data_IF_773149356153
#
_entry.id   IF_773149356153
#
_cell.length_a   1.000
_cell.length_b   1.000
_cell.length_c   1.000
_cell.angle_alpha   90.00
_cell.angle_beta   90.00
_cell.angle_gamma   90.00
#
_symmetry.space_group_name_H-M   'P 1'
#
loop_
_entity.id
_entity.type
_entity.pdbx_description
1 polymer ?
#
# COMPACT_ATOMS: atom_id res chain seq x y z
N UNK A 1 5.44 -33.35 22.00
CA UNK A 1 4.59 -33.06 20.89
C UNK A 1 4.36 -31.80 20.47
N UNK A 2 5.06 -30.48 20.32
CA UNK A 2 5.24 -29.27 19.75
C UNK A 2 5.70 -29.29 18.63
N UNK A 3 6.73 -30.35 18.11
CA UNK A 3 7.07 -30.37 16.39
C UNK A 3 6.40 -30.06 15.31
N UNK A 4 4.98 -30.67 15.35
CA UNK A 4 4.24 -30.91 14.20
C UNK A 4 3.01 -30.34 13.77
N UNK A 5 3.32 -28.52 14.23
CA UNK A 5 2.76 -27.72 13.81
C UNK A 5 3.07 -26.35 12.79
N UNK A 6 4.58 -26.82 12.81
CA UNK A 6 5.73 -25.86 12.33
C UNK A 6 5.46 -26.10 10.73
N UNK A 7 5.83 -27.69 10.61
CA UNK A 7 6.17 -28.12 8.97
C UNK A 7 4.53 -28.38 8.31
N UNK A 8 3.72 -27.63 8.89
CA UNK A 8 2.24 -27.53 7.93
C UNK A 8 2.08 -26.08 7.61
N UNK A 9 2.59 -24.97 8.05
CA UNK A 9 2.68 -23.60 7.11
C UNK A 9 3.64 -23.74 6.41
N UNK A 10 4.66 -24.07 6.95
CA UNK A 10 6.15 -24.13 5.55
C UNK A 10 5.29 -25.04 3.98
N UNK A 11 4.62 -26.32 4.30
CA UNK A 11 4.10 -26.44 3.04
C UNK A 11 3.12 -26.02 2.13
N UNK A 12 2.62 -24.87 2.95
CA UNK A 12 1.29 -24.04 2.37
C UNK A 12 2.14 -22.80 2.17
N UNK A 13 2.55 -22.64 2.29
CA UNK A 13 3.81 -21.12 1.71
C UNK A 13 4.28 -21.56 0.35
N UNK A 14 4.84 -23.11 0.81
CA UNK A 14 5.93 -23.67 -0.67
C UNK A 14 4.30 -24.06 -2.17
N UNK A 15 3.58 -24.15 -1.36
CA UNK A 15 2.34 -24.49 -2.15
C UNK A 15 1.72 -23.52 -3.38
N UNK A 16 1.32 -22.75 -1.98
CA UNK A 16 1.14 -20.79 -3.09
C UNK A 16 2.17 -20.67 -3.78
N UNK A 17 3.34 -20.67 -3.22
CA UNK A 17 4.60 -20.29 -3.71
C UNK A 17 4.93 -20.90 -5.49
N UNK A 18 4.91 -22.14 -5.21
CA UNK A 18 5.02 -23.14 -6.46
C UNK A 18 3.39 -22.30 -7.35
N UNK A 19 2.32 -21.98 -7.16
CA UNK A 19 1.06 -22.04 -7.59
C UNK A 19 1.37 -20.36 -8.27
N UNK A 20 2.32 -19.97 -7.76
CA UNK A 20 2.41 -18.41 -8.17
C UNK A 20 3.81 -18.06 -9.34
N UNK A 21 4.27 -19.24 -9.44
CA UNK A 21 5.64 -19.48 -10.07
C UNK A 21 5.06 -19.63 -11.88
N UNK A 22 3.56 -20.34 -12.06
CA UNK A 22 2.96 -20.58 -13.47
C UNK A 22 2.33 -19.60 -13.71
N UNK A 23 1.93 -18.44 -13.11
CA UNK A 23 1.24 -17.31 -13.17
C UNK A 23 2.28 -16.33 -13.06
N UNK A 24 3.00 -15.47 -14.23
CA UNK A 24 3.37 -14.73 -15.31
C UNK A 24 2.91 -13.44 -14.49
N UNK A 25 3.37 -12.67 -13.36
CA UNK A 25 3.68 -11.74 -12.41
C UNK A 25 4.05 -10.73 -13.30
N UNK A 26 3.18 -9.53 -13.27
CA UNK A 26 3.62 -8.19 -14.21
C UNK A 26 4.68 -8.09 -12.59
N UNK A 27 5.62 -7.37 -13.54
CA UNK A 27 6.62 -6.29 -12.60
C UNK A 27 6.12 -5.19 -11.81
N UNK A 28 6.03 -4.73 -11.04
CA UNK A 28 6.34 -3.79 -9.56
C UNK A 28 6.79 -2.89 -9.71
N UNK A 29 8.51 -3.20 -10.30
CA UNK A 29 9.46 -2.37 -10.07
C UNK A 29 9.10 -1.16 -11.59
N UNK A 30 9.47 0.13 -11.21
CA UNK A 30 9.43 1.31 -11.76
C UNK A 30 10.49 1.87 -11.81
N UNK A 31 10.70 2.17 -13.16
CA UNK A 31 12.31 2.59 -13.66
C UNK A 31 12.12 4.21 -13.26
N UNK A 32 13.95 4.48 -12.80
CA UNK A 32 13.47 5.90 -12.25
C UNK A 32 12.68 6.51 -11.24
N UNK A 33 12.47 5.88 -10.30
CA UNK A 33 11.96 5.57 -9.33
C UNK A 33 12.33 6.62 -8.41
N UNK A 34 13.81 6.77 -8.33
CA UNK A 34 14.46 8.58 -7.55
C UNK A 34 13.74 9.65 -8.55
N UNK A 35 13.22 9.82 -9.43
CA UNK A 35 12.74 10.60 -9.95
C UNK A 35 11.08 10.69 -9.61
N UNK A 36 10.87 10.64 -8.64
CA UNK A 36 9.29 10.50 -8.21
C UNK A 36 9.60 11.01 -6.91
N UNK A 37 8.86 12.00 -6.29
CA UNK A 37 8.68 12.60 -5.25
C UNK A 37 7.30 12.25 -4.51
N UNK A 38 7.43 11.90 -3.31
CA UNK A 38 5.96 11.02 -2.74
C UNK A 38 6.19 11.94 -1.33
N UNK A 39 4.72 12.15 -1.45
CA UNK A 39 4.15 12.46 -0.15
C UNK A 39 2.93 11.95 0.35
N UNK A 40 2.94 10.67 1.17
CA UNK A 40 2.13 9.59 1.45
C UNK A 40 1.18 10.21 2.01
N UNK A 41 1.47 11.11 3.36
CA UNK A 41 0.23 12.23 3.86
C UNK A 41 -0.87 13.20 3.31
N UNK A 42 -0.33 13.31 1.81
CA UNK A 42 -1.71 13.51 1.21
C UNK A 42 -2.04 12.56 0.15
N UNK A 43 -1.45 11.48 -0.26
CA UNK A 43 -1.66 10.47 -1.48
C UNK A 43 -0.99 11.29 -2.41
N UNK A 44 0.52 11.78 -2.46
CA UNK A 44 0.20 12.84 -3.72
C UNK A 44 1.51 12.14 -4.25
N UNK A 45 2.28 11.81 -5.74
CA UNK A 45 3.45 11.30 -6.54
C UNK A 45 3.44 12.63 -7.27
N UNK A 46 4.73 13.17 -7.64
CA UNK A 46 5.01 14.01 -8.39
C UNK A 46 6.26 13.25 -9.33
N UNK A 47 5.76 13.27 -10.33
CA UNK A 47 6.67 12.75 -11.69
C UNK A 47 7.72 13.26 -11.98
N UNK A 48 9.08 13.79 -12.00
CA UNK A 48 9.86 14.42 -12.61
C UNK A 48 10.73 13.93 -13.82
N UNK A 49 9.87 12.93 -14.37
CA UNK A 49 10.39 12.37 -15.63
C UNK A 49 10.50 12.62 -16.91
N UNK A 50 11.35 13.48 -17.48
CA UNK A 50 10.86 14.73 -18.89
C UNK A 50 10.79 13.27 -20.04
N UNK A 51 10.09 14.36 -20.48
CA UNK A 51 9.25 13.47 -21.87
C UNK A 51 10.20 14.82 -23.10
N UNK A 52 10.60 13.90 -24.24
CA UNK A 52 10.26 14.47 -26.12
C UNK A 52 9.26 15.32 -26.02
N UNK A 53 9.42 16.45 -26.45
CA UNK A 53 8.32 17.56 -26.95
C UNK A 53 7.40 17.02 -28.37
N UNK A 54 8.29 16.22 -29.24
CA UNK A 54 7.92 15.81 -30.14
C UNK A 54 7.68 14.48 -30.30
N UNK A 55 7.85 13.69 -29.42
CA UNK A 55 6.99 12.64 -29.44
C UNK A 55 5.69 12.59 -28.09
N UNK A 56 5.96 13.63 -27.55
CA UNK A 56 4.51 13.73 -26.73
C UNK A 56 3.46 14.47 -27.79
N UNK A 57 3.82 15.08 -28.48
CA UNK A 57 3.01 15.69 -29.43
C UNK A 57 2.21 14.69 -30.49
N UNK A 58 2.81 13.36 -30.34
CA UNK A 58 2.30 12.03 -31.53
C UNK A 58 1.76 11.21 -30.88
N UNK A 59 2.20 10.67 -29.22
CA UNK A 59 1.78 9.75 -28.43
C UNK A 59 1.09 10.22 -27.45
N UNK A 60 1.05 11.70 -26.57
CA UNK A 60 0.49 12.34 -25.45
C UNK A 60 -0.36 10.96 -24.58
N UNK A 61 -0.82 10.58 -25.34
CA UNK A 61 -1.88 9.74 -24.12
C UNK A 61 -0.96 8.60 -23.53
N UNK A 62 -0.55 7.93 -24.34
CA UNK A 62 0.46 7.16 -24.12
C UNK A 62 1.52 7.22 -23.00
N UNK A 63 2.05 8.35 -23.07
CA UNK A 63 2.99 9.11 -22.44
C UNK A 63 2.97 9.22 -21.00
N UNK A 64 1.26 10.03 -21.19
CA UNK A 64 0.46 10.09 -19.53
C UNK A 64 0.22 9.03 -19.14
N UNK A 65 -0.25 8.01 -19.38
CA UNK A 65 -0.51 6.95 -19.53
C UNK A 65 0.78 6.04 -18.36
N UNK A 66 1.86 5.85 -19.20
CA UNK A 66 2.92 5.30 -18.41
C UNK A 66 3.95 5.99 -17.36
N UNK A 67 4.04 7.51 -17.41
CA UNK A 67 4.44 8.02 -16.85
C UNK A 67 3.48 8.01 -15.04
N UNK A 68 2.03 8.41 -15.46
CA UNK A 68 1.46 8.23 -14.18
C UNK A 68 0.63 6.67 -13.87
N UNK A 69 1.31 5.57 -14.53
CA UNK A 69 0.79 4.61 -13.88
C UNK A 69 2.38 4.52 -13.14
N UNK A 70 3.38 4.63 -13.30
CA UNK A 70 4.70 4.86 -13.42
C UNK A 70 4.58 5.10 -11.71
N UNK A 71 4.44 6.62 -11.27
CA UNK A 71 3.87 7.63 -10.41
C UNK A 71 2.95 6.77 -9.62
N UNK A 72 1.78 5.97 -9.85
CA UNK A 72 1.14 5.16 -8.67
C UNK A 72 2.05 4.14 -8.49
N UNK A 73 2.25 3.27 -9.21
CA UNK A 73 2.94 2.40 -8.60
C UNK A 73 3.84 2.59 -7.76
N UNK A 74 4.56 3.85 -8.31
CA UNK A 74 5.99 4.15 -6.37
C UNK A 74 5.12 4.17 -5.82
N UNK A 75 3.89 5.48 -5.43
CA UNK A 75 2.88 5.32 -4.34
C UNK A 75 2.21 4.22 -3.57
N UNK A 76 2.02 3.33 -4.32
CA UNK A 76 1.34 2.06 -3.70
C UNK A 76 2.61 1.38 -3.21
N UNK A 77 3.72 1.13 -3.79
CA UNK A 77 4.96 0.87 -3.37
C UNK A 77 5.63 1.12 -2.09
N UNK A 78 5.10 2.36 -1.47
CA UNK A 78 5.48 3.46 -0.79
C UNK A 78 4.47 3.04 0.71
N UNK A 79 3.44 3.23 -0.03
CA UNK A 79 2.16 2.92 1.10
C UNK A 79 2.02 1.54 1.89
N UNK A 80 2.61 0.92 1.06
CA UNK A 80 2.54 -0.88 1.48
C UNK A 80 3.36 -1.31 2.47
N UNK A 81 4.48 -0.23 2.48
CA UNK A 81 5.61 -0.39 3.76
C UNK A 81 5.52 0.57 4.96
N UNK A 82 4.38 1.32 5.05
CA UNK A 82 3.65 1.94 6.22
C UNK A 82 3.34 0.88 7.14
N UNK A 83 3.25 0.94 8.70
CA UNK A 83 3.04 -0.09 9.53
C UNK A 83 1.42 0.30 9.70
N UNK A 84 0.81 -0.39 9.40
CA UNK A 84 -0.20 -0.88 9.58
C UNK A 84 -1.57 -1.28 10.58
N UNK A 85 -1.98 -0.71 11.11
CA UNK A 85 -3.08 -1.39 12.29
C UNK A 85 -4.67 -1.92 11.85
N UNK A 86 -4.82 -2.98 12.39
CA UNK A 86 -6.66 -3.48 11.86
C UNK A 86 -7.07 -3.35 12.83
N UNK A 87 -8.48 -2.50 12.78
CA UNK A 87 -9.35 -2.45 13.65
C UNK A 87 -10.59 -2.42 13.33
N UNK A 88 -11.58 -3.85 13.60
CA UNK A 88 -12.89 -3.67 13.42
C UNK A 88 -13.18 -4.44 11.95
N UNK A 89 -11.66 -5.15 11.22
CA UNK A 89 -12.07 -5.19 10.13
C UNK A 89 -11.33 -4.35 8.89
N UNK A 90 -11.12 -3.08 9.34
CA UNK A 90 -10.01 -1.79 8.49
C UNK A 90 -9.11 -2.25 8.24
N UNK A 91 -8.30 -2.21 7.89
CA UNK A 91 -7.31 -1.65 7.06
C UNK A 91 -6.73 -0.28 7.33
N UNK A 92 -6.29 0.30 9.02
CA UNK A 92 -5.97 1.38 9.37
C UNK A 92 -4.25 1.82 8.80
N UNK A 93 -3.82 2.66 8.61
CA UNK A 93 -2.37 3.13 8.49
C UNK A 93 -2.22 3.57 9.90
N UNK A 94 -0.76 3.31 10.69
CA UNK A 94 -0.58 3.74 11.80
C UNK A 94 -0.33 5.29 12.33
N UNK A 95 -1.42 5.78 13.04
CA UNK A 95 -1.40 7.30 13.07
C UNK A 95 -0.64 7.44 14.22
N UNK A 96 0.40 7.97 14.56
CA UNK A 96 1.42 8.21 15.53
C UNK A 96 1.00 9.01 16.59
N UNK A 97 0.25 9.14 16.49
CA UNK A 97 -0.82 10.84 17.48
C UNK A 97 -1.68 9.51 18.39
N UNK A 98 -2.55 8.20 18.32
CA UNK A 98 -3.55 7.53 18.50
C UNK A 98 -3.16 8.02 19.97
N UNK A 99 -1.80 7.86 20.66
CA UNK A 99 -1.20 6.80 21.57
C UNK A 99 -0.95 8.14 22.73
N UNK A 100 -0.87 9.82 22.23
CA UNK A 100 -0.69 11.06 22.70
C UNK A 100 -1.78 11.22 23.30
N UNK A 101 -3.31 11.09 22.82
CA UNK A 101 -4.25 11.94 22.70
C UNK A 101 -5.13 11.17 24.14
N UNK A 102 -5.09 10.72 24.95
CA UNK A 102 -5.97 9.73 25.84
C UNK A 102 -7.19 9.66 25.29
N UNK A 103 -8.15 8.74 24.95
CA UNK A 103 -9.47 8.39 24.55
C UNK A 103 -10.36 9.46 24.79
N UNK A 104 -10.58 10.15 24.36
CA UNK A 104 -12.16 11.03 24.36
C UNK A 104 -13.23 10.56 25.12
N UNK A 105 -13.32 11.19 26.52
CA UNK A 105 -14.78 11.05 27.23
C UNK A 105 -15.82 10.65 26.76
N UNK A 106 -16.02 10.34 25.36
CA UNK A 106 -17.35 10.33 24.64
C UNK A 106 -18.00 8.91 24.67
N UNK A 107 -17.23 8.40 25.31
CA UNK A 107 -17.87 6.70 25.84
C UNK A 107 -19.27 6.96 27.01
N UNK A 108 -19.30 7.96 27.67
CA UNK A 108 -20.29 8.12 28.89
C UNK A 108 -21.58 8.19 28.77
N UNK A 109 -22.21 8.10 27.75
CA UNK A 109 -23.56 8.39 27.48
C UNK A 109 -24.23 6.87 26.91
N UNK A 110 -24.09 6.06 28.10
CA UNK A 110 -25.45 4.88 27.47
C UNK A 110 -25.87 4.04 28.58
N UNK A 111 -25.53 4.44 29.90
CA UNK A 111 -26.19 3.55 31.30
C UNK A 111 -26.81 4.33 31.97
N UNK A 112 -28.02 4.68 31.25
CA UNK A 112 -29.31 5.82 32.15
C UNK A 112 -30.46 5.67 31.26
N UNK A 113 -31.34 4.49 31.98
CA UNK A 113 -32.54 4.19 31.80
C UNK A 113 -32.74 2.90 32.69
N UNK A 114 -33.43 2.97 34.12
CA UNK A 114 -34.17 1.76 34.51
C UNK A 114 -35.22 2.12 34.88
N UNK A 115 -36.05 1.53 34.43
CA UNK A 115 -37.59 1.71 34.99
C UNK A 115 -38.66 0.05 34.36
#
# INVERSE_FOLDING_TARGET
MAESMAGGKQSLVDTVLSQTEDQQLRTTNVENEELIELDEGNLLAINENKTDTKDFKKKGENILLSLTRDATQALFNSLWKIPVEQKDGALFDHDPFEDQFGKSEDSQEGKSSKE
#
